data_IF_938294078740
#
_entry.id   IF_938294078740
#
_cell.length_a   1.000
_cell.length_b   1.000
_cell.length_c   1.000
_cell.angle_alpha   90.00
_cell.angle_beta   90.00
_cell.angle_gamma   90.00
#
_symmetry.space_group_name_H-M   'P 1'
#
loop_
_entity.id
_entity.type
_entity.pdbx_description
1 polymer ?
#
# COMPACT_ATOMS: atom_id res chain seq x y z
N UNK A 1 21.32 -2.18 -1.17
CA UNK A 1 21.28 -3.25 -2.14
C UNK A 1 20.99 -2.38 -3.56
N UNK A 2 21.97 -3.24 -4.87
CA UNK A 2 20.78 -2.72 -6.02
C UNK A 2 19.26 -3.81 -6.40
N UNK A 3 18.85 -2.91 -7.06
CA UNK A 3 17.46 -3.17 -7.33
C UNK A 3 16.30 -3.42 -5.90
N UNK A 4 16.32 -2.20 -5.22
CA UNK A 4 15.42 -2.49 -4.29
C UNK A 4 15.14 -0.96 -4.37
N UNK A 5 14.21 -0.51 -4.02
CA UNK A 5 13.82 0.98 -4.01
C UNK A 5 12.54 0.71 -2.35
N UNK A 6 12.80 2.23 -1.72
CA UNK A 6 11.95 2.25 -0.62
C UNK A 6 11.47 3.42 -0.44
N UNK A 7 10.13 3.42 -0.46
CA UNK A 7 9.08 4.26 -0.29
C UNK A 7 8.22 4.49 0.68
N UNK A 8 8.05 5.81 1.30
CA UNK A 8 6.44 5.95 1.94
C UNK A 8 5.21 5.69 1.48
N UNK A 9 5.29 6.01 0.45
CA UNK A 9 3.64 5.98 -0.15
C UNK A 9 4.60 4.79 -1.77
N UNK A 10 3.09 4.03 -1.98
CA UNK A 10 3.12 3.62 -3.68
C UNK A 10 2.83 4.80 -4.49
N UNK A 11 2.59 6.11 -3.95
CA UNK A 11 2.22 6.59 -5.29
C UNK A 11 3.78 7.87 -5.64
N UNK A 12 4.53 7.31 -4.91
CA UNK A 12 5.99 7.96 -5.16
C UNK A 12 6.41 6.44 -5.93
N UNK A 13 6.06 5.54 -6.16
CA UNK A 13 6.66 4.46 -7.23
C UNK A 13 6.08 4.52 -8.77
N UNK A 14 7.18 5.63 -9.32
CA UNK A 14 7.17 5.79 -11.05
C UNK A 14 8.29 5.31 -11.77
N UNK A 15 8.51 5.60 -13.05
CA UNK A 15 9.06 4.85 -14.10
C UNK A 15 10.43 4.15 -13.30
N UNK A 16 11.15 4.75 -12.54
CA UNK A 16 12.28 4.21 -12.15
C UNK A 16 12.05 2.86 -10.95
N UNK A 17 11.01 2.66 -10.74
CA UNK A 17 10.66 1.59 -9.76
C UNK A 17 10.38 0.49 -11.05
N UNK A 18 10.40 0.03 -12.15
CA UNK A 18 10.22 -1.25 -13.01
C UNK A 18 11.20 -1.88 -12.70
N UNK A 19 10.80 -3.23 -11.97
CA UNK A 19 11.74 -4.50 -12.02
C UNK A 19 12.20 -4.24 -10.75
N UNK A 20 12.42 -3.25 -10.08
CA UNK A 20 13.05 -3.14 -8.70
C UNK A 20 11.79 -3.78 -7.94
N UNK A 21 12.34 -4.34 -6.56
CA UNK A 21 11.89 -4.91 -5.42
C UNK A 21 11.42 -3.34 -4.65
N UNK A 22 9.91 -3.59 -4.74
CA UNK A 22 9.58 -2.04 -3.67
C UNK A 22 9.66 -2.54 -2.32
N UNK A 23 9.64 -1.66 -1.53
CA UNK A 23 9.26 -1.70 0.27
C UNK A 23 8.73 -0.23 0.47
N UNK A 24 7.53 -0.45 0.66
CA UNK A 24 6.59 0.56 0.70
C UNK A 24 5.55 0.68 2.21
N UNK A 25 5.72 1.78 2.64
CA UNK A 25 4.99 2.31 3.57
C UNK A 25 3.48 2.30 3.22
N UNK A 26 2.93 1.80 2.17
CA UNK A 26 1.47 1.75 2.15
C UNK A 26 0.49 0.63 2.69
N UNK A 27 -0.36 0.54 2.43
CA UNK A 27 -1.27 -0.72 3.02
C UNK A 27 -1.28 -1.83 1.96
N UNK A 28 -1.91 -3.27 2.17
CA UNK A 28 -1.63 -4.01 0.80
C UNK A 28 -3.03 -4.40 0.58
N UNK A 29 -3.65 -2.91 0.48
CA UNK A 29 -5.35 -2.91 0.04
C UNK A 29 -5.06 -2.85 -2.06
N UNK A 30 -6.15 -3.17 -2.12
CA UNK A 30 -6.12 -3.23 -3.58
C UNK A 30 -6.03 -2.26 -4.71
N UNK A 31 -5.97 -1.00 -4.01
CA UNK A 31 -5.71 0.22 -5.01
C UNK A 31 -4.26 0.49 -4.62
N UNK A 32 -3.05 -0.07 -3.62
CA UNK A 32 -2.10 0.33 -3.70
C UNK A 32 -1.13 -0.59 -4.53
N UNK A 33 -1.40 -1.70 -3.68
CA UNK A 33 -1.00 -2.73 -5.22
C UNK A 33 -0.77 -2.81 -6.35
N UNK A 34 -2.26 -2.27 -7.10
CA UNK A 34 -2.68 -1.74 -8.08
C UNK A 34 -1.44 -0.82 -8.71
N UNK A 35 -1.39 0.13 -8.03
CA UNK A 35 -0.41 1.48 -8.75
C UNK A 35 1.40 0.77 -8.10
N UNK A 36 1.21 -0.35 -7.68
CA UNK A 36 2.97 -0.74 -7.48
C UNK A 36 2.72 -1.85 -8.74
N UNK A 37 1.82 -2.40 -8.82
CA UNK A 37 1.69 -2.90 -10.79
C UNK A 37 2.12 -2.52 -11.84
N UNK A 38 1.22 -1.33 -12.15
CA UNK A 38 1.27 -0.39 -12.97
C UNK A 38 2.76 -0.31 -12.61
N UNK A 39 3.05 0.27 -11.43
CA UNK A 39 4.86 1.30 -11.95
C UNK A 39 5.55 -0.21 -11.99
N UNK A 40 5.40 -1.34 -12.84
CA UNK A 40 5.93 -2.23 -13.08
C UNK A 40 6.97 -2.66 -11.99
N UNK A 41 6.96 -2.87 -10.72
CA UNK A 41 7.51 -3.60 -9.91
C UNK A 41 7.89 -5.40 -9.93
N UNK A 42 9.12 -5.70 -9.99
CA UNK A 42 9.25 -7.18 -9.88
C UNK A 42 9.04 -7.50 -8.64
N UNK A 43 8.47 -7.20 -8.05
CA UNK A 43 7.50 -7.92 -6.30
C UNK A 43 7.19 -6.26 -5.68
N UNK A 44 6.65 -6.59 -4.71
CA UNK A 44 6.70 -5.36 -3.12
C UNK A 44 6.16 -5.73 -2.12
N UNK A 45 6.66 -5.03 -0.79
CA UNK A 45 6.60 -5.25 0.37
C UNK A 45 5.53 -4.11 0.74
N UNK A 46 4.45 -4.38 1.12
CA UNK A 46 3.41 -3.44 1.78
C UNK A 46 2.96 -3.77 3.55
N UNK A 47 2.19 -2.54 4.15
CA UNK A 47 2.36 -3.05 5.63
C UNK A 47 0.53 -4.05 5.35
N UNK A 48 0.07 -4.47 6.26
CA UNK A 48 -1.16 -5.24 6.64
C UNK A 48 -2.17 -4.65 6.93
N UNK A 49 -2.12 -3.52 7.48
CA UNK A 49 -2.53 -2.47 7.96
C UNK A 49 -4.06 -3.23 8.46
N UNK A 50 -3.15 -4.16 10.14
CA UNK A 50 -4.54 -4.71 11.34
C UNK A 50 -5.40 -6.02 10.17
N UNK A 51 -4.82 -6.28 8.82
CA UNK A 51 -5.78 -6.75 7.85
C UNK A 51 -7.05 -6.58 7.20
N UNK A 52 -7.72 -5.98 7.97
CA UNK A 52 -8.94 -5.01 8.26
C UNK A 52 -9.99 -5.75 7.94
N UNK A 53 -11.25 -5.43 8.08
CA UNK A 53 -12.39 -6.62 8.03
C UNK A 53 -12.22 -7.28 6.15
N UNK A 54 -12.77 -8.06 6.30
CA UNK A 54 -12.36 -9.45 5.35
C UNK A 54 -10.99 -9.34 4.39
N UNK A 55 -10.30 -9.10 5.06
CA UNK A 55 -8.94 -8.76 4.68
C UNK A 55 -8.53 -7.52 4.01
N UNK A 56 -9.22 -6.52 4.01
CA UNK A 56 -9.04 -5.90 3.34
C UNK A 56 -7.71 -4.62 3.04
N UNK A 57 -6.74 -4.48 4.40
CA UNK A 57 -5.98 -4.33 4.25
C UNK A 57 -4.49 -5.28 3.27
N UNK A 58 -4.89 -6.85 3.08
CA UNK A 58 -3.83 -7.31 2.27
C UNK A 58 -4.73 -7.89 1.27
N UNK A 59 -6.01 -7.36 0.94
CA UNK A 59 -6.38 -7.78 -0.51
C UNK A 59 -6.06 -7.80 -2.11
N UNK A 60 -4.71 -6.75 -2.01
CA UNK A 60 -4.10 -6.02 -2.91
C UNK A 60 -2.70 -7.25 -3.37
N UNK A 61 -2.36 -7.84 -2.06
CA UNK A 61 -1.13 -8.46 -1.84
C UNK A 61 -2.13 -9.87 -2.63
N UNK A 62 -2.61 -10.50 -2.18
CA UNK A 62 -3.41 -11.97 -2.38
C UNK A 62 -3.86 -11.86 -3.90
N UNK A 63 -4.70 -10.58 -4.49
CA UNK A 63 -4.70 -9.93 -5.60
C UNK A 63 -3.53 -10.17 -6.77
N UNK A 64 -2.33 -9.70 -6.33
CA UNK A 64 -0.92 -9.85 -6.94
C UNK A 64 -0.65 -10.98 -7.69
N UNK A 65 -1.02 -12.02 -6.86
CA UNK A 65 -0.63 -13.50 -7.13
C UNK A 65 -1.13 -13.99 -8.58
N UNK A 66 -2.30 -13.77 -8.68
CA UNK A 66 -3.46 -14.45 -10.15
C UNK A 66 -2.72 -13.36 -11.07
N UNK A 67 -1.22 -11.99 -10.67
CA UNK A 67 -0.87 -11.48 -11.55
C UNK A 67 1.08 -12.27 -11.44
N UNK A 68 1.20 -13.55 -11.69
CA UNK A 68 2.30 -14.01 -10.91
C UNK A 68 3.14 -13.12 -10.69
N UNK A 69 2.92 -11.73 -9.52
CA UNK A 69 3.70 -10.76 -9.03
C UNK A 69 3.69 -11.12 -7.68
N UNK A 70 5.11 -11.83 -7.49
CA UNK A 70 5.40 -11.66 -5.91
C UNK A 70 5.62 -10.71 -4.68
N UNK A 71 4.38 -10.43 -3.52
CA UNK A 71 3.98 -9.62 -2.81
C UNK A 71 3.81 -10.15 -1.40
N UNK A 72 4.29 -9.45 -0.63
CA UNK A 72 4.37 -9.68 0.91
C UNK A 72 3.57 -8.91 1.94
N UNK A 73 2.71 -8.84 2.73
CA UNK A 73 2.49 -7.66 3.82
C UNK A 73 3.35 -7.69 5.18
N UNK A 74 3.87 -6.98 5.91
CA UNK A 74 4.33 -6.81 6.60
C UNK A 74 3.39 -6.35 8.44
N UNK A 75 3.80 -6.96 9.55
CA UNK A 75 2.84 -7.06 10.45
C UNK A 75 2.62 -5.64 10.87
N UNK A 76 1.51 -4.73 10.67
CA UNK A 76 1.73 -3.49 11.18
C UNK A 76 1.87 -2.99 12.44
N UNK A 77 2.02 -3.98 13.38
CA UNK A 77 3.02 -3.82 14.62
C UNK A 77 4.29 -3.81 14.94
N UNK A 78 5.10 -4.47 14.02
CA UNK A 78 6.57 -4.59 13.69
C UNK A 78 7.08 -3.39 12.72
N UNK A 79 6.19 -2.87 12.39
CA UNK A 79 6.83 -1.50 11.22
C UNK A 79 5.95 -0.32 11.34
N UNK A 80 5.99 0.80 11.15
CA UNK A 80 5.08 2.06 11.15
C UNK A 80 5.07 1.89 9.64
N UNK A 81 3.20 2.67 9.60
CA UNK A 81 2.64 2.34 8.11
C UNK A 81 2.96 3.79 7.64
N UNK A 82 3.24 4.20 6.40
CA UNK A 82 4.54 5.25 6.13
C UNK A 82 4.93 5.57 6.09
N UNK A 83 6.37 4.37 6.48
CA UNK A 83 7.66 4.38 6.45
C UNK A 83 8.63 3.19 6.36
N UNK A 84 8.51 3.15 4.64
CA UNK A 84 9.62 2.15 4.23
C UNK A 84 10.89 1.78 4.25
N UNK A 85 11.76 2.62 5.60
CA UNK A 85 12.49 2.81 6.06
C UNK A 85 12.61 1.85 7.16
N UNK A 86 11.44 1.95 7.89
CA UNK A 86 11.21 1.36 8.91
C UNK A 86 10.66 0.02 8.96
N UNK A 87 10.11 -0.39 7.74
CA UNK A 87 10.00 -1.75 7.68
C UNK A 87 10.92 -2.75 6.53
N UNK A 88 11.84 -1.60 6.46
CA UNK A 88 12.82 -2.62 5.79
C UNK A 88 13.61 -2.60 7.11
N UNK A 89 14.08 -2.12 8.14
CA UNK A 89 14.17 -1.90 9.01
C UNK A 89 14.27 -3.21 10.37
N UNK A 90 12.79 -3.01 10.65
CA UNK A 90 11.82 -3.78 11.68
C UNK A 90 10.80 -4.84 11.34
N UNK A 91 10.84 -4.78 10.32
CA UNK A 91 9.58 -5.43 9.61
C UNK A 91 9.50 -6.61 9.61
N UNK A 92 8.59 -7.76 10.01
CA UNK A 92 8.14 -8.69 10.24
C UNK A 92 7.05 -9.19 9.22
N UNK A 93 7.16 -10.34 8.16
CA UNK A 93 6.39 -10.54 7.19
C UNK A 93 5.01 -11.29 8.37
N UNK A 94 3.62 -10.85 7.83
CA UNK A 94 2.56 -11.50 8.44
C UNK A 94 2.06 -12.38 7.13
N UNK A 95 1.77 -11.57 5.80
CA UNK A 95 1.40 -12.92 5.05
C UNK A 95 1.76 -12.76 3.62
N UNK A 96 2.05 -13.43 2.77
CA UNK A 96 2.82 -14.08 1.41
C UNK A 96 1.89 -14.22 0.48
N UNK A 97 1.62 -13.78 -0.35
CA UNK A 97 1.26 -14.38 -1.55
C UNK A 97 1.86 -15.71 -2.76
N UNK A 98 1.16 -16.45 -3.36
CA UNK A 98 1.57 -17.56 -3.62
C UNK A 98 2.92 -17.70 -4.79
N UNK A 99 2.73 -16.23 -5.23
CA UNK A 99 3.67 -16.00 -6.17
C UNK A 99 4.96 -15.57 -5.00
N UNK A 100 4.83 -14.75 -3.99
CA UNK A 100 6.08 -14.83 -3.23
C UNK A 100 6.73 -15.88 -2.37
N UNK A 101 5.34 -17.21 -2.62
CA UNK A 101 6.23 -18.20 -1.54
C UNK A 101 6.79 -18.68 -2.54
N UNK A 102 6.71 -19.43 -3.90
CA UNK A 102 7.30 -20.08 -5.05
C UNK A 102 8.86 -19.59 -4.58
N UNK A 103 9.04 -18.17 -4.24
CA UNK A 103 10.51 -17.75 -4.48
C UNK A 103 10.84 -17.56 -2.86
N UNK A 104 10.74 -18.09 -1.78
CA UNK A 104 11.32 -18.42 -0.52
C UNK A 104 10.88 -17.19 0.54
N UNK A 105 9.55 -16.63 0.20
CA UNK A 105 9.16 -15.73 0.87
C UNK A 105 8.48 -16.48 2.02
N UNK A 106 7.93 -16.39 3.45
CA UNK A 106 7.62 -17.24 4.45
C UNK A 106 6.78 -16.01 5.26
N UNK A 107 5.94 -16.19 6.13
CA UNK A 107 5.56 -15.60 7.21
C UNK A 107 6.54 -15.64 8.55
N UNK A 108 6.69 -14.58 9.04
CA UNK A 108 7.87 -14.69 10.78
C UNK A 108 9.18 -14.31 9.88
N UNK A 109 9.35 -14.49 8.20
CA UNK A 109 10.65 -13.90 7.98
C UNK A 109 10.56 -12.06 8.00
N UNK A 110 11.93 -12.12 8.02
CA UNK A 110 12.09 -10.35 8.19
C UNK A 110 12.10 -9.35 7.05
N UNK A 111 11.62 -8.52 6.75
CA UNK A 111 11.06 -7.74 5.49
C UNK A 111 13.04 -7.76 4.69
N UNK A 112 14.10 -7.70 5.45
CA UNK A 112 15.48 -7.98 4.52
C UNK A 112 15.42 -9.43 4.30
N UNK A 113 15.32 -10.34 4.77
CA UNK A 113 14.94 -11.78 4.64
C UNK A 113 14.43 -11.95 3.05
N UNK A 114 13.04 -11.45 3.05
CA UNK A 114 12.56 -11.88 1.90
C UNK A 114 12.71 -10.39 0.80
N UNK A 115 12.99 -9.49 0.80
CA UNK A 115 13.58 -8.49 -0.27
C UNK A 115 15.39 -9.38 -0.39
N UNK A 116 15.75 -10.38 0.04
CA UNK A 116 16.82 -10.94 -0.31
C UNK A 116 16.11 -11.93 -1.58
N UNK A 117 15.26 -12.61 -1.05
CA UNK A 117 14.97 -13.81 -1.48
C UNK A 117 14.37 -13.65 -2.91
N UNK A 118 13.23 -12.48 -2.60
CA UNK A 118 12.62 -11.51 -3.98
C UNK A 118 13.86 -11.50 -4.89
N UNK A 119 14.72 -10.62 -4.92
CA UNK A 119 15.83 -10.48 -5.59
C UNK A 119 16.94 -11.10 -6.20
N UNK A 120 17.15 -12.26 -5.49
CA UNK A 120 17.86 -13.50 -6.10
C UNK A 120 16.75 -14.21 -6.82
N UNK A 121 15.50 -14.43 -6.46
CA UNK A 121 14.19 -15.62 -7.42
C UNK A 121 13.49 -14.91 -8.29
N UNK A 122 13.05 -13.79 -7.83
CA UNK A 122 12.32 -13.63 -8.99
C UNK A 122 12.34 -12.58 -10.07
N UNK A 123 11.44 -12.80 -10.95
CA UNK A 123 11.97 -12.08 -12.34
C UNK A 123 10.64 -11.09 -12.66
N UNK A 124 10.41 -9.63 -13.65
CA UNK A 124 9.49 -8.86 -13.71
C UNK A 124 8.53 -9.64 -14.18
N UNK A 125 7.11 -9.81 -13.78
CA UNK A 125 5.83 -10.38 -14.56
C UNK A 125 5.68 -9.54 -15.80
N UNK A 126 4.97 -10.27 -16.91
CA UNK A 126 4.94 -10.19 -17.86
C UNK A 126 3.22 -9.74 -18.27
N UNK A 127 2.48 -10.06 -17.00
CA UNK A 127 1.41 -9.90 -17.10
C UNK A 127 0.64 -8.61 -17.48
N UNK A 128 -0.25 -8.66 -18.28
CA UNK A 128 -1.32 -7.42 -18.36
C UNK A 128 -2.28 -6.62 -17.10
N UNK A 129 -1.86 -5.81 -16.51
CA UNK A 129 -2.26 -5.34 -15.24
C UNK A 129 -3.67 -4.79 -15.72
N UNK A 130 -4.73 -5.29 -15.48
CA UNK A 130 -5.99 -4.77 -15.57
C UNK A 130 -6.12 -3.49 -14.67
N UNK A 131 -7.14 -2.78 -15.01
CA UNK A 131 -7.71 -1.28 -14.50
C UNK A 131 -9.25 -2.25 -13.36
N UNK A 132 -8.15 -1.65 -12.61
CA UNK A 132 -9.42 -1.86 -11.21
C UNK A 132 -10.48 -0.70 -11.15
N UNK A 133 -11.75 -1.50 -11.24
CA UNK A 133 -13.12 -0.23 -11.56
C UNK A 133 -13.49 0.76 -10.54
N UNK A 134 -14.41 1.09 -9.97
CA UNK A 134 -14.72 2.66 -9.25
C UNK A 134 -13.91 2.85 -8.01
N UNK A 135 -12.60 3.61 -7.77
CA UNK A 135 -11.82 3.53 -6.85
C UNK A 135 -12.59 4.82 -5.93
N UNK A 136 -13.60 5.64 -6.66
CA UNK A 136 -14.56 6.69 -6.18
C UNK A 136 -16.04 6.49 -6.08
N UNK A 137 -16.34 6.32 -4.75
CA UNK A 137 -17.83 6.67 -5.21
C UNK A 137 -18.52 7.55 -4.45
N UNK A 138 -19.73 8.62 -4.86
CA UNK A 138 -20.64 9.20 -3.83
C UNK A 138 -21.71 8.68 -3.27
N UNK A 139 -21.19 8.89 -1.66
CA UNK A 139 -22.42 8.33 -0.72
C UNK A 139 -23.26 9.20 -1.01
N UNK A 140 -24.81 9.00 -0.70
CA UNK A 140 -26.27 9.34 -0.76
C UNK A 140 -26.50 9.78 0.84
N UNK A 141 -27.39 10.15 0.77
CA UNK A 141 -28.20 10.83 1.75
C UNK A 141 -27.54 11.27 3.01
N UNK A 142 -26.31 12.12 2.50
CA UNK A 142 -25.24 13.37 3.67
C UNK A 142 -25.74 14.23 4.06
N UNK A 143 -27.33 14.55 3.90
CA UNK A 143 -27.32 16.17 4.50
C UNK A 143 -26.82 17.32 3.23
N UNK A 144 -26.69 17.90 3.44
CA UNK A 144 -26.06 19.52 2.59
C UNK A 144 -24.82 19.16 2.21
N UNK A 145 -24.01 18.41 2.85
CA UNK A 145 -22.93 18.54 2.10
C UNK A 145 -22.94 16.83 1.29
N UNK A 146 -22.04 17.48 0.00
CA UNK A 146 -21.47 16.16 -0.65
C UNK A 146 -20.20 15.32 0.32
N UNK A 147 -20.11 13.77 -0.07
CA UNK A 147 -19.27 12.97 0.56
C UNK A 147 -18.70 12.01 -0.52
N UNK A 148 -17.86 11.95 -0.47
CA UNK A 148 -17.22 10.83 -1.06
C UNK A 148 -16.52 9.58 -0.52
N UNK A 149 -16.49 8.60 -0.86
CA UNK A 149 -15.68 7.46 -0.58
C UNK A 149 -14.27 7.23 -1.50
N UNK A 150 -13.44 7.35 -1.19
CA UNK A 150 -12.23 6.88 -2.01
C UNK A 150 -11.15 5.96 -1.67
N UNK A 151 -10.77 5.50 -2.39
CA UNK A 151 -9.48 3.97 -1.79
C UNK A 151 -8.43 4.95 -1.37
N UNK A 152 -7.66 5.86 -1.81
CA UNK A 152 -6.58 6.83 -1.57
C UNK A 152 -6.64 7.94 -1.30
N UNK A 153 -6.17 8.95 -0.36
CA UNK A 153 -6.12 10.24 -0.11
C UNK A 153 -5.68 11.00 -1.73
N UNK A 154 -4.58 10.38 -2.39
CA UNK A 154 -4.00 10.66 -3.68
C UNK A 154 -5.08 10.47 -4.45
N UNK A 155 -6.69 9.80 -4.34
CA UNK A 155 -7.29 10.47 -5.31
C UNK A 155 -8.32 11.66 -5.31
N UNK A 156 -8.33 12.53 -4.23
CA UNK A 156 -8.84 13.70 -3.98
C UNK A 156 -8.18 14.43 -5.27
N UNK A 157 -9.68 15.72 -5.50
CA UNK A 157 -9.63 15.83 -6.71
C UNK A 157 -9.94 17.81 -6.77
N UNK A 158 -9.56 18.74 -6.89
CA UNK A 158 -10.15 19.94 -7.03
C UNK A 158 -11.78 20.45 -6.62
N UNK A 159 -11.83 19.50 -7.59
CA UNK A 159 -13.70 19.57 -7.39
C UNK A 159 -14.48 18.97 -5.99
N UNK A 160 -13.38 18.53 -5.08
CA UNK A 160 -14.02 18.05 -3.72
C UNK A 160 -13.67 18.93 -2.94
N UNK A 161 -14.04 20.36 -3.19
CA UNK A 161 -13.75 21.49 -1.92
C UNK A 161 -14.84 21.77 -1.75
N UNK A 162 -14.67 22.01 -0.36
CA UNK A 162 -16.03 21.67 0.92
C UNK A 162 -16.52 20.67 1.04
N UNK A 163 -16.27 19.69 0.08
CA UNK A 163 -16.95 18.05 0.44
C UNK A 163 -16.69 17.75 1.43
N UNK A 164 -17.06 16.24 2.01
CA UNK A 164 -16.25 15.30 2.81
C UNK A 164 -15.79 14.14 2.18
N UNK A 165 -14.44 13.80 2.64
CA UNK A 165 -13.75 12.89 1.92
C UNK A 165 -13.62 11.61 3.16
N UNK A 166 -14.02 10.33 2.68
CA UNK A 166 -13.93 9.01 3.75
C UNK A 166 -12.90 7.84 2.66
N UNK A 167 -11.83 8.22 3.37
CA UNK A 167 -10.88 7.78 2.64
C UNK A 167 -10.30 6.48 2.96
N UNK A 168 -9.55 5.17 2.11
CA UNK A 168 -9.31 4.13 2.81
C UNK A 168 -7.50 3.92 2.89
N UNK A 169 -6.78 4.98 3.00
CA UNK A 169 -5.47 5.74 3.45
C UNK A 169 -5.45 5.76 4.69
N UNK A 170 -4.56 5.56 5.41
CA UNK A 170 -3.94 5.75 6.73
C UNK A 170 -3.83 6.96 7.27
N UNK A 171 -3.95 7.36 8.32
CA UNK A 171 -3.78 8.75 9.11
C UNK A 171 -2.12 9.00 8.78
N UNK A 172 -1.10 8.00 9.51
CA UNK A 172 0.02 8.50 9.30
C UNK A 172 0.76 9.00 8.55
N UNK A 173 1.68 10.25 9.19
CA UNK A 173 2.97 10.96 8.32
C UNK A 173 3.98 9.95 7.84
N UNK A 174 4.14 10.24 6.25
CA UNK A 174 5.22 9.64 5.43
C UNK A 174 6.64 10.32 5.88
N UNK A 175 7.38 9.26 6.27
CA UNK A 175 8.53 8.92 7.17
C UNK A 175 8.14 10.11 8.64
N UNK A 176 7.00 10.01 9.05
CA UNK A 176 7.07 11.15 9.92
C UNK A 176 6.72 12.38 10.24
N UNK A 177 7.13 12.78 9.08
CA UNK A 177 7.27 14.30 8.56
C UNK A 177 6.10 14.88 8.18
N UNK A 178 5.57 16.28 8.59
CA UNK A 178 4.72 16.86 7.65
C UNK A 178 4.68 16.55 6.26
N UNK A 179 3.63 15.82 5.47
CA UNK A 179 3.30 15.91 4.52
C UNK A 179 2.09 17.43 3.66
N UNK A 180 2.09 16.55 2.32
CA UNK A 180 1.23 17.10 1.45
C UNK A 180 -0.24 16.38 1.25
N UNK A 181 -0.33 15.48 2.24
CA UNK A 181 -1.32 14.31 1.85
C UNK A 181 -2.46 14.69 1.47
N UNK A 182 -3.11 16.06 2.01
CA UNK A 182 -4.20 16.43 1.19
C UNK A 182 -3.93 18.05 1.05
N UNK A 183 -4.05 18.39 -0.09
CA UNK A 183 -4.18 19.94 -0.81
C UNK A 183 -5.09 20.50 -0.91
N UNK A 184 -6.31 20.04 -0.77
CA UNK A 184 -7.80 19.93 -1.50
C UNK A 184 -8.30 20.25 0.00
N UNK A 185 -8.82 21.86 -0.04
CA UNK A 185 -9.37 22.63 0.86
C UNK A 185 -11.12 21.40 1.26
N UNK A 186 -10.97 20.44 1.51
CA UNK A 186 -12.25 19.88 1.93
C UNK A 186 -12.68 20.24 3.28
N UNK A 187 -14.24 19.91 3.29
CA UNK A 187 -14.48 20.11 4.79
C UNK A 187 -14.05 18.98 5.88
N UNK A 188 -14.05 18.24 5.41
CA UNK A 188 -13.52 16.95 6.41
C UNK A 188 -12.39 16.10 5.45
N UNK A 189 -11.31 15.35 6.32
CA UNK A 189 -11.35 13.94 5.87
C UNK A 189 -11.17 12.96 6.91
N UNK A 190 -11.84 11.60 6.43
CA UNK A 190 -11.38 10.50 7.34
C UNK A 190 -10.52 9.41 6.84
N UNK A 191 -9.79 9.27 7.83
CA UNK A 191 -8.67 8.33 7.51
C UNK A 191 -8.66 6.90 8.17
N UNK A 192 -8.08 5.43 8.22
CA UNK A 192 -8.69 4.67 8.63
C UNK A 192 -7.35 4.31 9.72
N UNK A 193 -7.52 4.51 11.27
CA UNK A 193 -6.27 4.21 11.77
C UNK A 193 -6.18 2.27 11.89
N UNK A 194 -6.69 1.53 11.29
CA UNK A 194 -6.34 0.29 10.94
C UNK A 194 -6.32 -0.40 12.70
N UNK A 195 -6.57 0.07 13.60
CA UNK A 195 -6.51 -0.18 15.00
C UNK A 195 -5.52 0.15 15.10
N UNK A 196 -4.50 1.02 15.01
CA UNK A 196 -3.22 1.25 15.44
C UNK A 196 -1.43 0.76 15.13
N UNK A 197 -0.58 1.28 14.92
CA UNK A 197 0.60 0.09 14.55
C UNK A 197 1.84 0.84 15.69
N UNK A 198 3.00 0.08 15.41
CA UNK A 198 4.10 1.12 16.02
C UNK A 198 4.38 2.16 16.21
N UNK A 199 4.37 2.29 17.47
CA UNK A 199 4.48 3.59 17.84
C UNK A 199 3.27 4.21 18.23
N UNK A 200 2.35 4.02 17.58
CA UNK A 200 1.09 4.74 17.65
C UNK A 200 1.04 5.36 16.09
N UNK A 201 1.98 4.62 14.88
CA UNK A 201 1.48 5.04 13.54
C UNK A 201 0.10 4.65 13.04
#
# INVERSE_FOLDING_TARGET
MKGVILVDSVTQLDREARGMVAVCGSHGGMYAAWVAARAGVRAVVLNDAGIGKHSAGIAGVLWLAGLDIPAVAIDHRSARIGDGQDMMQSGIVSTVNDAGAKHGCLPGHTCKQVVKCLLENSEESEAEIPEIGEARARIGNTGHREVWAIDSVSLARPEDRRAILVTGSHGALLGGRPDHVLDVDVFAAFFNDAGGGKDGA
#
